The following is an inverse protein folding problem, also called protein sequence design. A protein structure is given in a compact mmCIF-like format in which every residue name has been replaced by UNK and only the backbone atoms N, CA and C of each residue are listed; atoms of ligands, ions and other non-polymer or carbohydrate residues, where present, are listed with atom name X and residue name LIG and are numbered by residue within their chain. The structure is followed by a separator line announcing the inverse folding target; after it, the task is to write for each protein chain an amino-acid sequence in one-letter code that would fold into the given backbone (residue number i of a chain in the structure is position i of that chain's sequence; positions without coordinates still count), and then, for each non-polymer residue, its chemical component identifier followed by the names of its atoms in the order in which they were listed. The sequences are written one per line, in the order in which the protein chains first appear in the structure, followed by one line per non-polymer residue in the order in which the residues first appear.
data_IF_928016043064
#
_entry.id   IF_928016043064
#
_cell.length_a   1.000
_cell.length_b   1.000
_cell.length_c   1.000
_cell.angle_alpha   90.00
_cell.angle_beta   90.00
_cell.angle_gamma   90.00
#
_symmetry.space_group_name_H-M   'P 1'
#
loop_
_entity.id
_entity.type
_entity.pdbx_description
1 polymer ?
#
# COMPACT_ATOMS: atom_id res chain seq x y z
N UNK A 1 -12.72 -5.96 12.31
CA UNK A 1 -12.65 -7.49 11.46
C UNK A 1 -12.44 -6.52 10.45
N UNK A 2 -11.39 -6.68 8.98
CA UNK A 2 -10.72 -5.98 7.98
C UNK A 2 -12.07 -5.63 7.56
N UNK A 3 -12.24 -4.58 6.97
CA UNK A 3 -13.07 -3.99 5.85
C UNK A 3 -12.68 -4.28 4.66
N UNK A 4 -12.63 -5.32 4.08
CA UNK A 4 -12.19 -5.68 2.76
C UNK A 4 -12.46 -4.56 1.72
N UNK A 5 -14.28 -4.46 2.19
CA UNK A 5 -14.45 -3.41 1.11
C UNK A 5 -13.92 -1.79 0.36
N UNK A 6 -13.36 -1.59 2.12
CA UNK A 6 -13.21 -0.27 2.34
C UNK A 6 -11.17 -0.45 1.00
N UNK A 7 -10.62 -1.32 1.66
CA UNK A 7 -9.24 -1.25 1.05
C UNK A 7 -9.14 -1.59 0.02
N UNK A 8 -10.41 -2.53 -0.72
CA UNK A 8 -10.14 -2.42 -2.58
C UNK A 8 -10.84 -0.94 -3.15
N UNK A 9 -11.73 0.07 -1.98
CA UNK A 9 -11.86 0.95 -2.63
C UNK A 9 -10.74 2.14 -2.74
N UNK A 10 -9.94 2.32 -1.76
CA UNK A 10 -8.75 2.45 -1.22
C UNK A 10 -7.93 2.29 -2.88
N UNK A 11 -7.59 0.99 -3.00
CA UNK A 11 -6.74 0.29 -3.75
C UNK A 11 -7.19 0.71 -5.07
N UNK A 12 -8.51 0.98 -5.34
CA UNK A 12 -8.42 1.35 -6.89
C UNK A 12 -8.20 3.06 -7.05
N UNK A 13 -8.41 4.14 -6.06
CA UNK A 13 -8.83 5.20 -6.03
C UNK A 13 -7.08 5.24 -6.15
N UNK A 14 -6.73 4.68 -5.68
CA UNK A 14 -4.66 4.75 -5.88
C UNK A 14 -4.35 4.73 -7.23
N UNK A 15 -4.73 3.42 -7.78
CA UNK A 15 -4.56 3.00 -9.07
C UNK A 15 -4.96 3.93 -10.17
N UNK A 16 -6.16 4.65 -9.71
CA UNK A 16 -6.73 6.02 -10.36
C UNK A 16 -5.47 7.23 -10.34
N UNK A 17 -4.58 7.24 -9.69
CA UNK A 17 -3.88 8.44 -9.40
C UNK A 17 -1.66 7.66 -9.59
N UNK A 18 -1.89 6.36 -9.98
CA UNK A 18 -0.73 6.22 -10.37
C UNK A 18 -0.26 6.59 -11.63
N UNK A 19 -1.25 7.40 -12.77
CA UNK A 19 -0.36 8.00 -13.74
C UNK A 19 -0.10 9.42 -13.25
N UNK A 20 -0.12 9.64 -11.76
CA UNK A 20 0.36 11.09 -11.62
C UNK A 20 1.52 11.38 -10.52
N UNK A 21 1.66 9.70 -9.65
CA UNK A 21 2.20 9.72 -8.34
C UNK A 21 3.72 8.79 -8.69
N UNK A 22 3.15 7.67 -10.17
CA UNK A 22 3.60 6.57 -10.13
C UNK A 22 3.63 5.29 -8.45
N UNK A 23 3.22 5.72 -8.11
CA UNK A 23 2.46 4.68 -7.04
C UNK A 23 1.73 4.10 -7.20
N UNK A 24 2.62 2.91 -7.10
CA UNK A 24 2.08 1.10 -7.33
C UNK A 24 1.49 0.50 -5.82
N UNK A 25 0.02 0.20 -5.39
CA UNK A 25 0.10 -0.73 -4.36
C UNK A 25 -1.07 -1.93 -5.12
N UNK A 26 -0.67 -3.15 -4.75
CA UNK A 26 -1.45 -4.45 -4.67
C UNK A 26 -1.07 -5.04 -3.66
N UNK A 27 -2.18 -6.09 -3.73
CA UNK A 27 -2.60 -6.69 -2.58
C UNK A 27 -1.76 -8.30 -2.63
N UNK A 28 -1.08 -8.77 -1.87
CA UNK A 28 0.62 -9.37 -2.14
C UNK A 28 -0.21 -11.04 -2.21
N UNK A 29 -1.49 -11.19 -1.96
CA UNK A 29 -2.34 -12.49 -2.73
C UNK A 29 -4.08 -12.46 -2.71
N UNK A 30 -4.62 -13.40 -2.96
CA UNK A 30 -5.92 -12.93 -3.55
C UNK A 30 -6.73 -13.59 -2.43
N UNK A 31 -6.18 -14.24 -1.48
CA UNK A 31 -7.09 -14.74 -0.13
C UNK A 31 -6.54 -13.65 0.72
N UNK A 32 -5.69 -12.81 0.78
CA UNK A 32 -5.41 -12.48 2.14
C UNK A 32 -4.79 -11.06 1.81
N UNK A 33 -5.91 -10.07 1.33
CA UNK A 33 -6.30 -9.08 1.67
C UNK A 33 -5.75 -7.74 2.41
N UNK A 34 -5.13 -8.54 3.79
CA UNK A 34 -4.68 -7.91 4.84
C UNK A 34 -3.33 -7.85 4.18
N UNK A 35 -2.10 -8.67 3.14
CA UNK A 35 -1.05 -8.15 2.96
C UNK A 35 -1.17 -7.23 2.17
N UNK A 36 -0.92 -5.82 1.55
CA UNK A 36 -0.23 -5.06 0.50
C UNK A 36 1.30 -4.68 0.42
N UNK A 37 0.86 -4.75 -0.88
CA UNK A 37 2.68 -4.43 -1.52
C UNK A 37 2.47 -2.55 -2.21
N UNK A 38 3.02 -1.78 -1.86
CA UNK A 38 2.94 -0.68 -1.55
C UNK A 38 4.53 -0.56 -2.82
N UNK A 39 4.57 -0.01 -4.18
CA UNK A 39 5.86 0.41 -4.19
C UNK A 39 5.82 1.86 -5.06
N UNK A 40 6.67 2.91 -4.29
CA UNK A 40 6.81 4.06 -4.68
C UNK A 40 7.95 4.45 -5.24
N UNK A 41 8.00 5.47 -6.41
CA UNK A 41 9.23 5.69 -6.99
C UNK A 41 9.86 7.10 -6.52
N UNK A 42 11.21 7.19 -6.39
CA UNK A 42 11.82 8.28 -5.59
C UNK A 42 11.22 9.66 -6.22
N UNK A 43 11.08 10.87 -5.46
CA UNK A 43 10.28 11.92 -6.13
C UNK A 43 11.55 12.49 -7.31
N UNK A 44 11.21 13.39 -8.03
CA UNK A 44 12.19 13.94 -8.66
C UNK A 44 12.67 15.42 -7.60
N UNK A 45 13.70 15.99 -8.03
CA UNK A 45 14.44 17.04 -6.91
C UNK A 45 14.88 16.43 -5.54
N UNK A 46 14.87 15.12 -5.56
CA UNK A 46 15.75 14.45 -4.17
C UNK A 46 16.54 13.50 -4.90
N UNK A 47 17.75 13.06 -3.40
CA UNK A 47 18.71 12.11 -3.44
C UNK A 47 18.30 10.65 -3.80
N UNK A 48 16.60 10.89 -3.74
CA UNK A 48 16.32 9.55 -4.00
C UNK A 48 15.59 9.64 -5.61
N UNK A 49 15.83 10.32 -6.36
CA UNK A 49 15.20 10.64 -7.61
C UNK A 49 15.97 8.95 -8.47
N UNK A 50 14.67 8.23 -9.15
CA UNK A 50 15.44 7.59 -10.05
C UNK A 50 15.51 5.85 -9.08
N UNK A 51 15.21 6.14 -7.53
CA UNK A 51 15.20 5.04 -6.82
C UNK A 51 13.50 4.08 -6.39
N UNK A 52 13.62 2.98 -6.28
CA UNK A 52 11.97 2.53 -5.83
C UNK A 52 11.98 1.59 -4.20
N UNK A 53 11.46 2.04 -4.23
CA UNK A 53 10.59 1.93 -2.98
C UNK A 53 9.85 0.90 -2.59
N UNK A 54 10.25 -0.44 -1.95
CA UNK A 54 8.84 -1.08 -1.93
C UNK A 54 8.67 -1.41 -0.25
N UNK A 55 7.24 -0.90 -0.49
CA UNK A 55 6.71 -1.35 0.76
C UNK A 55 5.79 -2.30 1.33
N UNK A 56 5.83 -2.90 2.41
CA UNK A 56 4.96 -4.31 2.89
C UNK A 56 4.27 -3.55 4.25
N UNK A 57 2.85 -3.46 3.43
CA UNK A 57 1.83 -3.32 4.67
C UNK A 57 0.84 -4.34 4.99
N UNK A 58 1.51 -4.44 6.34
CA UNK A 58 0.44 -5.31 6.82
C UNK A 58 -0.53 -4.92 7.45
N UNK A 59 -2.34 -5.17 7.24
CA UNK A 59 -3.79 -4.70 7.82
C UNK A 59 -3.59 -5.36 9.50
N UNK A 60 -3.12 -4.84 10.51
CA UNK A 60 -3.74 -5.71 11.84
C UNK A 60 -5.15 -5.80 11.60
N UNK A 61 -5.42 -7.23 11.28
CA UNK A 61 -6.53 -7.90 11.38
C UNK A 61 -6.70 -8.14 12.96
N UNK A 62 -7.63 -7.25 13.62
CA UNK A 62 -8.02 -7.55 15.16
C UNK A 62 -6.51 -8.04 16.30
N UNK A 63 -5.88 -7.75 16.01
CA UNK A 63 -4.47 -7.72 17.18
C UNK A 63 -4.23 -6.90 18.06
N UNK A 64 -4.98 -6.89 19.31
CA UNK A 64 -4.75 -6.51 20.12
C UNK A 64 -3.21 -6.39 21.20
N UNK A 65 -2.27 -5.48 20.23
CA UNK A 65 -1.28 -5.24 21.15
C UNK A 65 -0.81 -3.79 20.87
N UNK A 66 -1.77 -3.01 21.72
CA UNK A 66 -1.29 -1.97 22.52
C UNK A 66 -0.88 -2.05 24.06
N UNK A 67 0.06 -2.97 23.29
CA UNK A 67 1.33 -3.00 25.28
C UNK A 67 1.36 -1.29 25.25
N UNK A 68 0.71 -1.67 26.96
CA UNK A 68 0.78 -0.62 27.57
C UNK A 68 1.95 -0.04 27.86
#
# INVERSE_FOLDING_TARGET
MVDFARVQKELQECNRDFQVSGIKVMPKGESNLAHLLGTIPGPIGTPYEGGSFKIDITLPGDSLHFSR
#
